data_IF_762133268478
#
_entry.id   IF_762133268478
#
_cell.length_a   1.000
_cell.length_b   1.000
_cell.length_c   1.000
_cell.angle_alpha   90.00
_cell.angle_beta   90.00
_cell.angle_gamma   90.00
#
_symmetry.space_group_name_H-M   'P 1'
#
loop_
_entity.id
_entity.type
_entity.pdbx_description
1 polymer ?
#
# COMPACT_ATOMS: atom_id res chain seq x y z
N UNK A 1 21.73 -19.01 3.62
CA UNK A 1 22.05 -18.63 4.59
C UNK A 1 21.74 -19.14 5.83
N UNK A 2 22.54 -20.04 6.52
CA UNK A 2 22.05 -20.60 7.65
C UNK A 2 22.06 -19.71 8.46
N UNK A 3 21.23 -20.29 10.31
CA UNK A 3 20.76 -19.83 11.39
C UNK A 3 22.78 -18.89 12.02
N UNK A 4 23.62 -20.26 11.38
CA UNK A 4 25.17 -20.13 12.13
C UNK A 4 25.85 -18.83 11.29
N UNK A 5 25.15 -18.53 10.07
CA UNK A 5 26.03 -17.08 9.13
C UNK A 5 25.14 -16.02 9.39
N UNK A 6 23.87 -15.93 9.82
CA UNK A 6 23.47 -14.71 10.13
C UNK A 6 23.46 -14.38 11.60
N UNK A 7 24.35 -15.49 12.81
CA UNK A 7 24.34 -14.85 13.96
C UNK A 7 26.31 -14.61 13.93
N UNK A 8 26.91 -15.08 13.34
CA UNK A 8 28.03 -14.43 12.59
C UNK A 8 28.12 -13.41 12.22
N UNK A 9 27.09 -12.98 11.35
CA UNK A 9 27.11 -11.57 10.42
C UNK A 9 26.51 -10.52 11.98
N UNK A 10 25.54 -10.92 12.54
CA UNK A 10 25.15 -10.07 13.89
C UNK A 10 26.10 -9.85 14.90
N UNK A 11 27.06 -10.58 14.68
CA UNK A 11 28.33 -10.63 15.97
C UNK A 11 29.91 -9.47 15.01
N UNK A 12 29.59 -9.22 14.38
CA UNK A 12 30.59 -8.39 13.49
C UNK A 12 29.76 -6.90 13.29
N UNK A 13 28.27 -6.78 13.40
CA UNK A 13 27.85 -5.70 12.98
C UNK A 13 28.10 -4.84 15.00
N UNK A 14 27.96 -5.57 15.77
CA UNK A 14 27.97 -4.93 17.23
C UNK A 14 29.35 -4.48 17.95
N UNK A 15 30.40 -4.25 16.93
CA UNK A 15 31.33 -3.92 17.10
C UNK A 15 31.71 -2.31 17.22
N UNK A 16 30.90 -1.60 16.50
CA UNK A 16 31.22 -0.49 15.91
C UNK A 16 30.00 0.92 15.93
N UNK A 17 29.08 0.11 17.67
CA UNK A 17 27.96 1.29 17.69
C UNK A 17 28.69 1.61 18.61
N UNK A 18 29.78 2.20 19.16
CA UNK A 18 30.50 3.23 19.81
C UNK A 18 30.78 4.01 19.25
N UNK A 19 30.22 4.99 18.40
CA UNK A 19 30.44 6.32 18.11
C UNK A 19 29.83 7.22 18.36
N UNK A 20 30.04 7.91 19.92
CA UNK A 20 29.35 9.51 19.56
C UNK A 20 28.14 9.71 20.20
N UNK A 21 27.78 9.44 21.35
CA UNK A 21 26.73 10.43 22.17
C UNK A 21 27.11 11.58 22.78
N UNK A 22 27.70 12.79 21.70
CA UNK A 22 27.76 14.41 21.42
C UNK A 22 27.85 14.36 20.44
N UNK A 23 26.82 15.13 19.57
CA UNK A 23 26.72 15.88 19.03
C UNK A 23 25.30 16.08 18.86
N UNK A 24 24.38 16.55 19.70
CA UNK A 24 23.02 16.93 19.02
C UNK A 24 22.92 18.40 18.85
N UNK A 25 24.17 19.22 18.06
CA UNK A 25 24.40 20.57 17.65
C UNK A 25 23.90 20.70 16.24
N UNK A 26 22.76 21.45 16.70
CA UNK A 26 22.53 22.30 15.01
C UNK A 26 21.50 21.28 14.01
N UNK A 27 20.25 21.07 14.07
CA UNK A 27 19.48 20.50 12.79
C UNK A 27 19.49 21.81 12.31
N UNK A 28 20.18 21.68 10.77
CA UNK A 28 20.36 22.84 9.74
C UNK A 28 18.41 23.21 8.96
N UNK A 29 18.94 24.35 9.25
CA UNK A 29 17.36 24.74 8.94
C UNK A 29 16.84 24.18 7.34
N UNK A 30 15.59 24.65 6.95
CA UNK A 30 15.48 24.33 5.47
C UNK A 30 16.55 24.34 4.25
N UNK A 31 16.75 23.06 4.05
CA UNK A 31 18.29 22.75 3.60
C UNK A 31 18.62 23.50 1.76
N UNK A 32 19.43 23.90 1.40
CA UNK A 32 19.43 24.50 0.40
C UNK A 32 19.80 23.27 -0.79
N UNK A 33 19.67 21.87 -0.06
CA UNK A 33 19.80 20.42 -0.74
C UNK A 33 18.44 19.76 -1.07
N UNK A 34 17.53 20.52 -1.33
CA UNK A 34 16.24 19.72 -1.73
C UNK A 34 15.68 21.09 -2.37
N UNK A 35 14.86 20.49 -3.76
CA UNK A 35 14.07 21.34 -4.24
C UNK A 35 12.49 21.81 -3.57
N UNK A 36 11.72 22.26 -4.37
CA UNK A 36 10.28 22.58 -3.72
C UNK A 36 9.28 21.22 -3.39
N UNK A 37 9.99 20.34 -4.08
CA UNK A 37 9.13 18.77 -3.99
C UNK A 37 9.79 18.23 -2.86
N UNK A 38 10.36 18.11 -2.41
CA UNK A 38 11.68 17.04 -1.44
C UNK A 38 12.80 16.43 -2.51
N UNK A 39 13.01 16.98 -3.49
CA UNK A 39 13.67 16.15 -4.30
C UNK A 39 15.02 16.51 -4.09
N UNK A 40 16.43 15.69 -3.89
CA UNK A 40 17.40 16.13 -3.57
C UNK A 40 18.10 16.82 -5.19
N UNK A 41 18.86 17.66 -4.44
CA UNK A 41 19.01 18.77 -5.83
C UNK A 41 20.58 17.94 -6.13
N UNK A 42 21.58 16.85 -5.18
CA UNK A 42 22.55 16.47 -5.47
C UNK A 42 22.71 15.57 -6.48
N UNK A 43 21.19 15.16 -7.32
CA UNK A 43 21.45 14.02 -8.17
C UNK A 43 20.00 14.53 -9.39
N UNK A 44 20.52 15.53 -10.49
CA UNK A 44 19.45 15.21 -11.53
C UNK A 44 19.58 14.74 -12.55
N UNK A 45 17.89 14.51 -12.91
CA UNK A 45 17.24 13.59 -13.62
C UNK A 45 16.41 14.43 -14.67
N UNK A 46 15.61 13.70 -15.46
CA UNK A 46 14.96 14.20 -16.72
C UNK A 46 13.44 15.40 -15.91
N UNK A 47 13.64 16.57 -16.00
CA UNK A 47 12.62 17.19 -15.87
C UNK A 47 11.78 17.25 -16.66
N UNK A 48 10.23 16.92 -16.41
CA UNK A 48 8.96 16.65 -17.01
C UNK A 48 7.87 17.63 -16.44
N UNK A 49 7.67 18.25 -15.37
CA UNK A 49 7.02 18.91 -14.56
C UNK A 49 5.86 17.61 -13.79
N UNK A 50 6.01 16.76 -14.15
CA UNK A 50 5.51 15.69 -13.18
C UNK A 50 6.32 15.13 -12.41
N UNK A 51 5.91 14.15 -11.53
CA UNK A 51 6.46 12.59 -10.77
C UNK A 51 6.26 11.75 -11.89
N UNK A 52 7.45 11.22 -11.68
CA UNK A 52 7.56 10.31 -13.20
C UNK A 52 9.25 9.29 -11.84
N UNK A 53 9.38 7.97 -12.61
CA UNK A 53 10.16 7.19 -12.16
C UNK A 53 11.21 7.02 -13.51
N UNK A 54 12.37 6.87 -13.06
CA UNK A 54 13.19 7.18 -14.05
C UNK A 54 14.46 5.91 -13.05
N UNK A 55 15.19 5.22 -14.05
CA UNK A 55 16.33 4.36 -13.94
C UNK A 55 17.55 5.05 -14.45
N UNK A 56 18.47 5.09 -13.43
CA UNK A 56 19.66 5.68 -14.06
C UNK A 56 21.13 5.15 -14.64
N UNK A 57 20.72 3.64 -14.80
CA UNK A 57 21.70 2.76 -14.97
C UNK A 57 22.13 2.30 -13.58
N UNK A 58 21.88 2.76 -12.45
CA UNK A 58 22.28 1.86 -11.11
C UNK A 58 21.18 1.19 -10.24
N UNK A 59 20.09 2.43 -10.83
CA UNK A 59 19.14 2.22 -9.47
C UNK A 59 17.56 3.35 -10.10
N UNK A 60 16.72 2.38 -9.93
CA UNK A 60 15.60 3.45 -9.87
C UNK A 60 15.80 4.48 -8.61
N UNK A 61 14.64 5.50 -9.48
CA UNK A 61 14.45 6.99 -8.42
C UNK A 61 13.04 6.96 -9.26
N UNK A 62 11.69 7.75 -8.08
CA UNK A 62 11.12 8.59 -8.32
C UNK A 62 11.91 9.95 -8.66
N UNK A 63 11.04 10.75 -9.22
CA UNK A 63 11.50 12.01 -9.91
C UNK A 63 10.70 12.85 -9.77
N UNK A 64 11.10 14.29 -9.22
CA UNK A 64 10.54 15.80 -8.83
C UNK A 64 10.08 16.27 -10.08
N UNK A 65 8.98 17.37 -10.42
CA UNK A 65 8.52 17.84 -11.20
C UNK A 65 9.88 18.64 -11.46
N UNK A 66 10.71 19.44 -11.01
CA UNK A 66 11.59 19.91 -11.17
C UNK A 66 13.15 18.96 -11.78
N UNK A 67 13.17 17.39 -11.78
CA UNK A 67 14.13 16.38 -12.03
C UNK A 67 15.26 16.74 -11.00
N UNK A 68 14.79 16.86 -9.95
CA UNK A 68 15.88 15.79 -9.03
C UNK A 68 15.21 14.39 -8.30
N UNK A 69 16.02 13.82 -8.55
CA UNK A 69 16.14 12.25 -7.31
C UNK A 69 14.91 12.61 -6.15
N UNK A 70 14.34 11.62 -6.11
CA UNK A 70 13.26 11.70 -5.25
C UNK A 70 13.02 10.05 -3.94
N UNK A 71 13.34 10.03 -3.02
CA UNK A 71 13.04 8.43 -2.54
C UNK A 71 11.54 9.21 -1.57
N UNK A 72 10.61 8.64 -1.64
CA UNK A 72 9.86 8.55 -1.26
C UNK A 72 9.31 7.85 0.73
N UNK A 73 9.57 8.73 1.35
CA UNK A 73 9.86 8.12 3.07
C UNK A 73 8.24 8.69 3.62
N UNK A 74 7.80 7.82 3.85
CA UNK A 74 5.54 8.95 3.78
C UNK A 74 5.09 8.23 5.04
N UNK A 75 4.43 9.05 5.39
CA UNK A 75 3.13 8.73 6.72
C UNK A 75 1.87 8.31 5.89
N UNK A 76 1.28 6.91 6.12
CA UNK A 76 -0.25 6.89 6.21
C UNK A 76 -1.30 6.92 7.42
N UNK A 77 -2.22 6.90 7.12
CA UNK A 77 -3.04 7.22 8.06
C UNK A 77 -3.10 8.51 9.05
N UNK A 78 -3.02 9.95 8.60
CA UNK A 78 -2.82 10.94 9.00
C UNK A 78 -4.70 11.91 8.72
N UNK A 79 -5.68 10.72 9.19
CA UNK A 79 -6.77 10.66 9.23
C UNK A 79 -7.58 11.11 10.29
N UNK A 80 -8.23 12.32 10.20
CA UNK A 80 -9.02 13.06 11.82
C UNK A 80 -9.45 12.05 12.62
N UNK A 81 -9.93 11.28 11.79
CA UNK A 81 -11.20 10.29 13.03
C UNK A 81 -10.11 9.33 13.61
N UNK A 82 -8.86 9.22 13.40
CA UNK A 82 -7.85 8.70 14.82
C UNK A 82 -7.52 9.82 15.97
N UNK A 83 -7.91 11.22 15.39
CA UNK A 83 -7.75 12.12 15.90
C UNK A 83 -8.71 12.07 17.09
N UNK A 84 -10.29 11.42 16.94
CA UNK A 84 -11.46 12.14 17.44
C UNK A 84 -12.53 10.69 17.78
N UNK A 85 -11.60 9.73 18.59
CA UNK A 85 -12.18 8.43 19.54
C UNK A 85 -12.49 8.55 20.86
N UNK A 86 -13.38 7.81 21.40
CA UNK A 86 -14.11 8.11 22.36
C UNK A 86 -12.81 8.17 23.68
N UNK A 87 -11.85 7.90 24.02
CA UNK A 87 -10.32 7.63 24.66
C UNK A 87 -9.48 9.17 24.17
N UNK A 88 -9.53 10.20 23.11
CA UNK A 88 -8.70 10.93 22.89
C UNK A 88 -9.64 12.53 22.10
N UNK A 89 -10.83 12.13 21.70
CA UNK A 89 -11.57 13.35 21.89
C UNK A 89 -11.53 14.57 22.43
N UNK A 90 -11.62 14.62 23.68
CA UNK A 90 -11.92 15.70 24.48
C UNK A 90 -10.09 16.48 24.16
N UNK A 91 -8.94 15.81 25.00
CA UNK A 91 -7.71 16.00 24.64
C UNK A 91 -7.43 16.99 22.94
N UNK A 92 -7.98 16.61 21.94
CA UNK A 92 -7.64 17.24 21.08
C UNK A 92 -8.80 18.16 20.86
N UNK A 93 -10.06 18.23 20.99
CA UNK A 93 -10.70 19.50 21.03
C UNK A 93 -9.82 20.75 21.66
N UNK A 94 -10.05 20.53 22.85
CA UNK A 94 -9.30 21.69 23.91
C UNK A 94 -7.89 21.73 23.11
N UNK A 95 -7.06 20.53 22.62
CA UNK A 95 -5.43 21.34 21.59
C UNK A 95 -6.01 22.42 20.46
N UNK A 96 -7.12 21.98 19.72
CA UNK A 96 -7.85 22.63 18.57
C UNK A 96 -8.10 23.46 18.84
N UNK A 97 -8.17 24.12 20.14
CA UNK A 97 -9.78 24.83 20.60
C UNK A 97 -10.40 25.17 19.71
N UNK A 98 -11.05 24.02 19.81
CA UNK A 98 -12.33 23.26 18.83
C UNK A 98 -14.03 22.96 19.91
N UNK A 99 -14.88 23.80 19.12
CA UNK A 99 -16.02 23.27 20.00
C UNK A 99 -16.36 21.37 19.56
N UNK A 100 -16.31 21.21 18.18
CA UNK A 100 -16.65 20.38 17.44
C UNK A 100 -16.32 19.84 16.51
N UNK A 101 -16.01 17.96 16.22
CA UNK A 101 -15.59 17.73 15.77
C UNK A 101 -15.37 18.12 14.48
N UNK A 102 -14.90 18.88 12.82
CA UNK A 102 -14.54 19.11 11.75
C UNK A 102 -15.33 20.80 11.92
N UNK A 103 -14.99 20.97 13.15
CA UNK A 103 -15.20 22.85 12.63
C UNK A 103 -14.09 23.53 12.54
N UNK A 104 -14.31 24.63 12.22
CA UNK A 104 -13.23 25.53 11.51
C UNK A 104 -11.90 26.13 12.19
N UNK A 105 -11.23 25.89 13.70
CA UNK A 105 -10.47 25.38 14.32
C UNK A 105 -10.34 23.94 14.20
N UNK A 106 -11.25 22.75 14.71
CA UNK A 106 -10.56 21.61 14.76
C UNK A 106 -10.00 21.52 13.11
N UNK A 107 -10.44 21.88 12.05
CA UNK A 107 -9.52 21.54 10.97
C UNK A 107 -8.28 22.14 10.97
N UNK A 108 -8.21 23.26 11.22
CA UNK A 108 -7.09 24.75 11.22
C UNK A 108 -6.28 23.96 11.98
N UNK A 109 -6.54 23.16 13.45
CA UNK A 109 -5.35 23.48 14.04
C UNK A 109 -5.40 21.72 13.84
N UNK A 110 -5.67 20.70 13.10
CA UNK A 110 -5.34 19.15 12.79
C UNK A 110 -4.43 19.24 11.03
N UNK A 111 -4.66 20.33 10.39
CA UNK A 111 -3.83 20.91 9.21
C UNK A 111 -2.34 21.62 9.93
N UNK A 112 -2.09 22.40 11.41
CA UNK A 112 -1.21 23.02 11.72
C UNK A 112 -0.36 21.77 11.96
N UNK A 113 -1.08 20.95 12.86
CA UNK A 113 -0.61 19.74 13.79
C UNK A 113 -0.09 18.86 12.50
N UNK A 114 -0.53 18.24 11.55
CA UNK A 114 -0.27 17.24 10.82
C UNK A 114 1.24 18.20 9.88
N UNK A 115 1.02 19.14 9.60
CA UNK A 115 2.63 19.84 8.48
C UNK A 115 3.87 19.87 9.26
N UNK A 116 3.20 20.60 10.59
CA UNK A 116 4.15 20.55 11.92
C UNK A 116 5.22 19.16 12.19
N UNK A 117 4.57 18.12 12.08
CA UNK A 117 4.65 16.74 12.78
C UNK A 117 5.28 16.73 11.11
N UNK A 118 4.74 16.56 9.89
CA UNK A 118 5.45 15.64 9.45
C UNK A 118 7.20 16.39 8.96
N UNK A 119 7.02 17.99 8.78
CA UNK A 119 8.33 18.75 8.86
C UNK A 119 9.40 18.46 9.99
N UNK A 120 8.73 17.71 11.09
CA UNK A 120 9.26 18.18 12.45
C UNK A 120 10.24 16.25 11.86
N UNK A 121 9.41 15.54 11.78
CA UNK A 121 9.78 14.45 11.33
C UNK A 121 10.81 13.77 9.93
N UNK A 122 10.76 14.39 9.07
CA UNK A 122 11.08 14.56 7.71
C UNK A 122 10.44 13.77 7.05
N UNK A 123 9.29 13.54 6.97
CA UNK A 123 8.40 12.87 5.89
C UNK A 123 8.21 13.57 4.62
N UNK A 124 8.46 13.40 3.50
CA UNK A 124 8.50 13.71 2.29
C UNK A 124 7.19 13.26 1.84
N UNK A 125 6.34 12.45 1.93
CA UNK A 125 5.41 11.95 1.34
C UNK A 125 4.12 11.65 2.05
N UNK A 126 2.79 12.35 1.88
CA UNK A 126 1.56 12.38 2.19
C UNK A 126 0.56 10.61 2.00
N UNK A 127 1.35 9.51 2.19
CA UNK A 127 0.67 8.12 1.91
C UNK A 127 -1.08 7.63 1.48
N UNK A 128 -1.34 6.61 1.66
CA UNK A 128 -2.63 6.26 1.57
C UNK A 128 -3.39 6.35 3.09
N UNK A 129 -4.56 6.08 3.24
CA UNK A 129 -5.79 6.79 3.96
C UNK A 129 -5.66 8.11 4.43
N UNK A 130 -5.40 9.13 3.72
CA UNK A 130 -5.37 10.14 4.23
C UNK A 130 -5.92 11.20 3.31
N UNK A 131 -7.39 10.82 3.42
CA UNK A 131 -8.35 11.76 2.57
C UNK A 131 -8.91 12.20 3.72
N UNK A 132 -8.26 13.24 4.23
CA UNK A 132 -8.89 14.42 5.34
C UNK A 132 -8.91 15.47 4.48
N UNK A 133 -10.14 15.97 4.46
CA UNK A 133 -10.71 17.21 3.30
C UNK A 133 -9.89 18.50 3.74
N UNK A 134 -9.67 18.12 5.40
CA UNK A 134 -7.90 19.13 5.96
C UNK A 134 -6.78 19.39 5.06
N UNK A 135 -6.41 18.13 4.59
CA UNK A 135 -4.65 18.03 4.23
C UNK A 135 -5.16 17.94 2.58
N UNK A 136 -5.73 17.31 1.40
CA UNK A 136 -5.35 16.79 0.19
C UNK A 136 -6.28 17.26 -0.81
N UNK A 137 -8.31 17.44 -0.11
CA UNK A 137 -9.02 17.65 -1.15
C UNK A 137 -9.11 18.77 -1.23
N UNK A 138 -7.96 19.81 -0.82
CA UNK A 138 -8.19 21.22 -1.51
C UNK A 138 -6.81 21.47 -2.37
N UNK A 139 -7.09 21.27 -4.56
CA UNK A 139 -5.97 21.49 -5.00
C UNK A 139 -4.82 21.95 -4.79
N UNK A 140 -3.97 21.89 -4.88
CA UNK A 140 -2.84 23.23 -4.87
C UNK A 140 -2.23 23.74 -3.67
N UNK A 141 -3.23 23.22 -2.55
CA UNK A 141 -2.73 23.63 -1.46
C UNK A 141 -2.01 22.75 0.04
N UNK A 142 -1.62 21.57 -0.63
CA UNK A 142 -0.35 20.64 0.07
C UNK A 142 1.10 20.99 -0.49
N UNK A 143 1.85 20.90 0.66
CA UNK A 143 3.42 21.43 0.25
C UNK A 143 4.06 20.46 0.42
N UNK A 144 3.29 19.12 0.10
CA UNK A 144 3.95 17.94 0.74
C UNK A 144 3.14 16.81 -0.69
N UNK A 145 4.46 16.62 -1.48
CA UNK A 145 3.77 15.41 -2.38
C UNK A 145 2.85 14.10 -1.48
N UNK A 146 1.76 14.23 -2.28
CA UNK A 146 0.70 13.13 -1.91
C UNK A 146 0.10 12.33 -2.95
N UNK A 147 -0.10 11.13 -2.23
CA UNK A 147 -1.06 9.80 -2.79
C UNK A 147 -2.68 10.04 -3.52
N UNK A 148 -3.30 9.67 -4.42
CA UNK A 148 -4.76 10.10 -4.22
C UNK A 148 -5.02 8.47 -4.88
N UNK A 149 -6.08 8.31 -3.55
CA UNK A 149 -6.98 6.97 -3.88
C UNK A 149 -7.83 7.60 -5.05
N UNK A 150 -7.96 6.40 -6.26
CA UNK A 150 -8.57 6.14 -6.84
C UNK A 150 -9.34 4.70 -7.15
N UNK A 151 -10.53 4.44 -6.70
CA UNK A 151 -11.37 3.51 -5.86
C UNK A 151 -12.04 3.13 -6.76
N UNK A 152 -12.35 2.38 -7.94
CA UNK A 152 -13.31 2.46 -9.09
C UNK A 152 -13.89 0.88 -8.49
N UNK A 153 -13.32 -0.14 -7.91
CA UNK A 153 -14.39 -0.92 -7.01
C UNK A 153 -13.44 -0.74 -5.46
N UNK A 154 -14.06 -1.24 -4.38
CA UNK A 154 -13.36 -0.62 -2.88
C UNK A 154 -13.57 -1.73 -2.01
N UNK A 155 -12.06 -2.33 -2.87
CA UNK A 155 -11.88 -3.81 -2.33
C UNK A 155 -11.22 -4.15 -1.15
N UNK A 156 -11.02 -3.11 -0.45
CA UNK A 156 -9.90 -2.87 0.54
C UNK A 156 -10.34 -3.69 2.11
N UNK A 157 -9.49 -4.85 2.13
CA UNK A 157 -9.96 -6.07 3.34
C UNK A 157 -10.42 -5.94 4.36
N UNK A 158 -10.05 -4.74 5.17
CA UNK A 158 -10.80 -4.14 6.06
C UNK A 158 -12.44 -3.80 6.50
N UNK A 159 -12.43 -3.17 5.14
CA UNK A 159 -14.01 -2.80 4.43
C UNK A 159 -14.79 -4.25 4.70
N UNK A 160 -14.13 -5.65 4.79
CA UNK A 160 -15.02 -6.70 4.51
C UNK A 160 -15.57 -7.04 3.21
N UNK A 161 -15.47 -6.93 2.12
CA UNK A 161 -16.21 -6.62 0.76
C UNK A 161 -17.26 -7.58 0.68
N UNK A 162 -18.66 -7.27 0.46
CA UNK A 162 -19.50 -8.00 0.39
C UNK A 162 -19.48 -8.68 -0.87
N UNK A 163 -19.70 -9.89 -1.28
CA UNK A 163 -20.18 -10.55 -2.57
C UNK A 163 -20.60 -9.29 -3.74
N UNK A 164 -21.49 -8.50 -3.43
CA UNK A 164 -22.38 -7.43 -4.42
C UNK A 164 -21.00 -6.40 -4.56
N UNK A 165 -19.93 -6.74 -4.20
CA UNK A 165 -18.85 -5.35 -4.41
C UNK A 165 -17.95 -5.94 -5.76
N UNK A 166 -17.97 -7.53 -5.68
CA UNK A 166 -17.38 -8.18 -6.58
C UNK A 166 -18.27 -8.15 -8.04
N UNK A 167 -18.74 -6.77 -9.04
CA UNK A 167 -19.05 -6.64 -10.02
C UNK A 167 -18.43 -7.41 -11.67
N UNK A 168 -19.48 -7.50 -12.48
CA UNK A 168 -18.89 -8.14 -13.30
C UNK A 168 -17.70 -7.20 -14.33
N UNK A 169 -16.85 -7.44 -13.80
CA UNK A 169 -15.30 -6.76 -14.72
C UNK A 169 -15.32 -6.62 -16.02
N UNK A 170 -15.56 -7.90 -16.86
CA UNK A 170 -15.38 -8.71 -18.04
C UNK A 170 -16.77 -7.43 -18.58
N UNK A 171 -17.95 -7.05 -18.13
CA UNK A 171 -18.97 -6.17 -18.30
C UNK A 171 -18.27 -4.80 -19.11
N UNK A 172 -19.30 -4.23 -20.13
CA UNK A 172 -19.29 -3.17 -20.56
C UNK A 172 -20.32 -2.04 -20.06
N UNK A 173 -20.48 -2.27 -18.57
CA UNK A 173 -21.15 -1.42 -17.80
C UNK A 173 -19.80 -1.11 -16.77
N UNK A 174 -19.22 -2.27 -16.24
CA UNK A 174 -18.19 -1.52 -16.10
C UNK A 174 -16.95 -0.57 -16.46
N UNK A 175 -16.36 -0.91 -17.46
CA UNK A 175 -15.64 -0.10 -18.03
C UNK A 175 -16.35 1.46 -18.37
N UNK A 176 -18.21 1.27 -18.77
CA UNK A 176 -18.30 3.22 -18.21
C UNK A 176 -18.33 3.73 -16.95
N UNK A 177 -18.60 3.08 -16.36
CA UNK A 177 -18.24 3.00 -14.65
C UNK A 177 -16.78 3.32 -14.42
N UNK A 178 -15.94 2.87 -14.66
CA UNK A 178 -14.54 3.43 -14.50
C UNK A 178 -14.16 4.50 -14.84
N UNK A 179 -14.73 4.77 -16.62
CA UNK A 179 -14.75 5.90 -17.08
C UNK A 179 -15.25 7.21 -16.45
N UNK A 180 -16.76 7.22 -15.82
CA UNK A 180 -16.96 8.40 -14.88
C UNK A 180 -16.49 8.67 -13.87
N UNK A 181 -16.40 7.18 -12.82
CA UNK A 181 -15.30 7.06 -11.94
C UNK A 181 -14.17 8.47 -11.80
N UNK A 182 -13.49 7.77 -12.72
CA UNK A 182 -11.93 8.61 -13.07
C UNK A 182 -11.77 10.04 -13.88
N UNK A 183 -13.28 10.27 -14.42
CA UNK A 183 -13.50 11.74 -14.73
C UNK A 183 -14.28 12.42 -12.84
N UNK A 184 -14.65 11.69 -12.08
CA UNK A 184 -14.94 12.52 -10.88
C UNK A 184 -13.75 12.66 -10.00
N UNK A 185 -12.89 11.28 -10.20
CA UNK A 185 -11.86 11.17 -9.04
C UNK A 185 -10.58 12.32 -9.53
N UNK A 186 -10.34 12.36 -10.51
CA UNK A 186 -9.08 12.88 -11.27
C UNK A 186 -8.91 14.12 -12.18
N UNK A 187 -9.87 14.86 -12.58
CA UNK A 187 -10.18 15.72 -13.75
C UNK A 187 -9.75 16.88 -12.84
N UNK A 188 -9.96 17.30 -11.59
CA UNK A 188 -9.63 17.92 -10.69
C UNK A 188 -8.44 18.62 -10.58
N UNK A 189 -7.43 17.69 -10.28
CA UNK A 189 -5.40 17.22 -10.11
C UNK A 189 -4.71 17.08 -10.92
N UNK A 190 -5.73 16.71 -12.50
CA UNK A 190 -4.68 16.99 -13.71
C UNK A 190 -3.09 17.58 -13.71
N UNK A 191 -3.38 18.61 -13.31
CA UNK A 191 -1.91 19.52 -13.36
C UNK A 191 -1.48 19.78 -11.69
N UNK A 192 -2.24 19.05 -10.67
CA UNK A 192 -1.41 19.54 -9.48
C UNK A 192 -0.42 18.96 -9.59
N UNK A 193 0.83 19.45 -9.85
CA UNK A 193 2.34 19.14 -9.52
C UNK A 193 3.13 18.36 -8.09
N UNK A 194 2.20 18.55 -7.17
CA UNK A 194 2.47 17.66 -5.83
C UNK A 194 1.90 16.55 -5.53
N UNK A 195 0.58 16.09 -6.52
CA UNK A 195 0.30 14.60 -6.72
C UNK A 195 1.40 13.72 -7.59
N UNK A 196 1.50 13.02 -6.38
CA UNK A 196 2.66 11.75 -6.83
C UNK A 196 2.12 10.76 -8.00
N UNK A 197 1.22 10.48 -7.50
CA UNK A 197 0.07 9.54 -8.09
C UNK A 197 -1.41 9.40 -7.60
N UNK A 198 -1.58 8.16 -8.07
CA UNK A 198 -3.16 7.37 -8.24
C UNK A 198 -2.73 5.90 -7.32
N UNK A 199 -3.32 5.39 -6.32
CA UNK A 199 -3.36 4.44 -5.55
C UNK A 199 -5.17 3.85 -5.37
N UNK A 200 -5.34 2.50 -6.13
CA UNK A 200 -6.33 1.80 -5.52
C UNK A 200 -6.66 1.12 -4.25
N UNK A 201 -7.01 -0.51 -4.62
CA UNK A 201 -7.55 -0.66 -2.85
C UNK A 201 -6.31 -1.41 -2.31
N UNK A 202 -6.86 -1.34 -0.63
CA UNK A 202 -5.46 -1.85 0.64
C UNK A 202 -5.78 -3.09 0.34
N UNK A 203 -4.93 -3.81 0.13
CA UNK A 203 -4.89 -5.27 0.21
C UNK A 203 -6.14 -5.93 -0.56
N UNK A 204 -6.73 -5.65 -1.43
CA UNK A 204 -7.86 -6.60 -1.95
C UNK A 204 -7.86 -8.08 -2.12
N UNK A 205 -8.78 -8.34 -1.80
CA UNK A 205 -8.70 -10.09 -1.63
C UNK A 205 -8.67 -10.40 -3.03
N UNK A 206 -7.76 -10.62 -3.75
CA UNK A 206 -7.79 -10.78 -5.22
C UNK A 206 -6.82 -13.20 -5.30
N UNK A 207 -6.83 -13.76 -3.94
CA UNK A 207 -6.02 -15.26 -4.01
C UNK A 207 -6.31 -15.79 -3.23
N UNK A 208 -6.87 -17.13 -3.27
CA UNK A 208 -7.15 -18.21 -2.44
C UNK A 208 -6.14 -17.48 -0.97
N UNK A 209 -5.12 -17.09 -0.98
CA UNK A 209 -4.10 -16.82 0.10
C UNK A 209 -4.65 -15.83 1.32
N UNK A 210 -4.82 -14.41 0.16
CA UNK A 210 -5.36 -13.71 0.94
C UNK A 210 -7.23 -13.84 1.44
N UNK A 211 -8.25 -14.66 0.91
CA UNK A 211 -8.73 -15.59 1.54
C UNK A 211 -9.58 -16.26 2.72
N UNK A 212 -8.16 -16.88 2.94
CA UNK A 212 -7.60 -17.43 3.99
C UNK A 212 -6.78 -17.17 5.24
N UNK A 213 -6.68 -15.72 4.78
CA UNK A 213 -5.92 -14.51 5.71
C UNK A 213 -7.48 -13.60 6.41
N UNK A 214 -8.13 -12.90 5.72
CA UNK A 214 -9.55 -12.29 5.81
C UNK A 214 -10.88 -12.41 5.93
N UNK A 215 -10.94 -13.55 4.89
CA UNK A 215 -12.23 -14.37 4.50
C UNK A 215 -12.82 -13.44 3.60
N UNK A 216 -14.18 -13.16 3.27
CA UNK A 216 -14.93 -13.08 2.46
C UNK A 216 -15.20 -13.60 1.26
N UNK A 217 -14.29 -13.21 0.18
CA UNK A 217 -14.69 -13.69 -1.43
C UNK A 217 -14.18 -13.03 -2.48
N UNK A 218 -13.74 -13.78 -3.53
CA UNK A 218 -12.79 -13.18 -4.77
C UNK A 218 -13.64 -13.18 -5.78
N UNK A 219 -13.31 -12.07 -6.98
CA UNK A 219 -13.80 -12.24 -8.70
C UNK A 219 -14.37 -14.22 -8.92
N UNK A 220 -13.32 -15.17 -8.90
CA UNK A 220 -13.50 -16.18 -9.45
C UNK A 220 -15.23 -16.83 -8.80
N UNK A 221 -15.45 -16.31 -7.57
CA UNK A 221 -16.56 -16.88 -6.67
C UNK A 221 -17.46 -16.88 -7.06
N UNK A 222 -17.43 -15.26 -7.63
CA UNK A 222 -18.24 -14.64 -7.85
C UNK A 222 -18.73 -15.03 -9.87
N UNK A 223 -17.87 -14.67 -10.57
CA UNK A 223 -18.02 -14.96 -11.97
C UNK A 223 -17.99 -16.25 -12.54
N UNK A 224 -17.87 -17.24 -11.76
CA UNK A 224 -18.18 -18.54 -12.11
C UNK A 224 -19.91 -18.97 -11.78
N UNK A 225 -20.29 -18.22 -10.56
CA UNK A 225 -21.28 -18.82 -10.55
C UNK A 225 -22.43 -17.74 -11.37
N UNK A 226 -22.33 -17.01 -11.86
CA UNK A 226 -23.22 -15.86 -12.82
C UNK A 226 -23.79 -16.80 -14.28
N UNK A 227 -25.07 -16.27 -15.06
CA UNK A 227 -25.39 -16.97 -16.01
C UNK A 227 -24.59 -16.68 -16.89
N UNK A 228 -25.30 -17.41 -18.33
CA UNK A 228 -24.87 -17.58 -19.50
C UNK A 228 -24.82 -16.67 -19.93
N UNK A 229 -24.95 -15.62 -19.60
CA UNK A 229 -24.60 -14.54 -20.49
C UNK A 229 -23.87 -13.12 -20.15
N UNK A 230 -23.40 -13.44 -19.00
CA UNK A 230 -22.36 -12.81 -18.33
C UNK A 230 -21.11 -12.72 -18.87
N UNK A 231 -20.28 -11.70 -19.23
CA UNK A 231 -19.04 -11.80 -19.39
C UNK A 231 -18.09 -12.28 -19.04
N UNK A 232 -18.23 -12.12 -17.54
CA UNK A 232 -17.19 -12.62 -16.47
C UNK A 232 -17.38 -14.12 -16.56
N UNK A 233 -18.46 -14.83 -16.28
CA UNK A 233 -18.95 -16.14 -16.86
C UNK A 233 -18.26 -16.78 -17.80
N UNK A 234 -18.02 -16.05 -18.70
CA UNK A 234 -17.48 -17.13 -20.41
C UNK A 234 -15.97 -16.92 -20.50
N UNK A 235 -15.51 -15.71 -19.64
CA UNK A 235 -14.04 -15.91 -19.29
C UNK A 235 -13.50 -17.15 -18.49
N UNK A 236 -14.62 -17.24 -17.60
CA UNK A 236 -14.45 -18.37 -16.29
C UNK A 236 -14.31 -19.45 -17.65
N UNK A 237 -15.17 -19.89 -18.12
CA UNK A 237 -15.39 -21.06 -18.80
C UNK A 237 -14.24 -21.10 -19.82
N UNK A 238 -13.89 -20.08 -20.46
CA UNK A 238 -12.71 -19.88 -21.70
C UNK A 238 -11.31 -20.61 -20.68
N UNK A 239 -11.46 -19.92 -19.80
CA UNK A 239 -10.06 -20.06 -19.00
C UNK A 239 -9.90 -21.80 -18.47
N UNK A 240 -10.87 -21.78 -18.10
CA UNK A 240 -11.12 -23.30 -17.56
C UNK A 240 -11.00 -24.71 -18.67
N UNK A 241 -11.80 -24.58 -19.69
CA UNK A 241 -11.45 -24.92 -21.41
C UNK A 241 -9.74 -25.03 -21.66
N UNK A 242 -9.15 -23.69 -20.97
CA UNK A 242 -7.19 -24.29 -21.19
C UNK A 242 -6.52 -25.59 -20.99
N UNK A 243 -7.51 -25.64 -19.63
CA UNK A 243 -7.09 -26.67 -18.83
C UNK A 243 -7.56 -28.48 -18.39
N UNK A 244 -8.69 -28.65 -18.66
CA UNK A 244 -9.46 -29.20 -19.27
C UNK A 244 -9.68 -29.70 -20.74
N UNK A 245 -9.29 -30.78 -21.19
CA UNK A 245 -9.38 -31.37 -22.59
C UNK A 245 -10.90 -31.66 -22.96
N UNK A 246 -11.75 -31.95 -21.76
CA UNK A 246 -13.05 -32.74 -22.24
C UNK A 246 -13.79 -32.29 -20.11
N UNK A 247 -14.92 -32.23 -20.53
CA UNK A 247 -15.92 -31.72 -19.48
C UNK A 247 -16.11 -33.16 -18.10
N UNK A 248 -15.17 -34.17 -18.68
CA UNK A 248 -15.42 -35.32 -17.71
C UNK A 248 -14.03 -34.70 -16.75
N UNK A 249 -13.05 -34.49 -17.62
CA UNK A 249 -11.91 -34.58 -16.67
C UNK A 249 -12.31 -32.96 -15.72
N UNK A 250 -12.72 -32.06 -16.07
CA UNK A 250 -13.50 -31.05 -15.00
C UNK A 250 -14.69 -31.74 -14.08
N UNK A 251 -15.10 -32.54 -14.76
CA UNK A 251 -16.06 -33.42 -13.53
C UNK A 251 -15.44 -33.43 -12.52
N UNK A 252 -14.36 -34.48 -12.97
CA UNK A 252 -13.73 -35.46 -11.80
C UNK A 252 -12.45 -34.84 -10.92
N UNK A 253 -12.25 -33.64 -11.07
CA UNK A 253 -11.26 -32.44 -9.95
C UNK A 253 -12.53 -32.11 -9.19
N UNK A 254 -13.81 -31.38 -9.83
CA UNK A 254 -14.94 -30.76 -8.88
C UNK A 254 -15.80 -31.66 -8.74
N UNK A 255 -16.06 -33.03 -8.43
CA UNK A 255 -16.42 -33.57 -7.95
C UNK A 255 -18.55 -33.10 -8.56
N UNK A 256 -18.36 -32.97 -9.81
CA UNK A 256 -19.27 -32.84 -10.47
C UNK A 256 -19.85 -33.46 -11.88
N UNK A 257 -21.27 -33.50 -12.56
CA UNK A 257 -21.51 -34.29 -13.82
C UNK A 257 -22.71 -33.77 -14.81
N UNK A 258 -21.69 -32.47 -15.21
CA UNK A 258 -22.01 -31.94 -16.43
C UNK A 258 -21.66 -32.68 -17.08
N UNK A 259 -23.30 -32.14 -18.44
CA UNK A 259 -22.78 -33.25 -19.54
C UNK A 259 -21.93 -32.72 -20.70
N UNK A 260 -21.95 -31.11 -20.36
CA UNK A 260 -20.97 -30.56 -21.56
C UNK A 260 -20.50 -29.22 -21.20
N UNK A 261 -19.74 -28.65 -21.49
CA UNK A 261 -19.26 -27.04 -20.98
C UNK A 261 -20.43 -26.47 -21.28
N UNK A 262 -21.43 -26.37 -22.52
CA UNK A 262 -22.37 -25.45 -22.45
C UNK A 262 -23.12 -25.48 -21.29
N UNK A 263 -23.73 -26.66 -20.68
CA UNK A 263 -23.94 -27.09 -19.42
C UNK A 263 -23.72 -26.55 -18.53
N UNK A 264 -21.87 -26.52 -18.15
CA UNK A 264 -21.51 -25.19 -17.49
C UNK A 264 -21.82 -24.26 -17.54
N UNK A 265 -21.87 -23.64 -18.71
CA UNK A 265 -22.09 -22.34 -18.90
C UNK A 265 -23.11 -22.12 -18.23
N UNK A 266 -24.19 -22.48 -18.52
CA UNK A 266 -25.48 -22.44 -18.01
C UNK A 266 -25.75 -22.18 -16.66
N UNK A 267 -25.40 -23.08 -15.77
CA UNK A 267 -25.52 -23.37 -14.10
C UNK A 267 -25.18 -22.00 -13.68
N UNK A 268 -26.00 -21.69 -12.84
CA UNK A 268 -25.76 -20.75 -11.52
C UNK A 268 -25.53 -20.99 -10.87
N UNK A 269 -24.47 -20.13 -9.48
CA UNK A 269 -24.35 -20.84 -7.99
C UNK A 269 -24.18 -22.59 -8.17
N UNK A 270 -23.28 -23.06 -9.18
CA UNK A 270 -22.91 -24.36 -9.19
C UNK A 270 -21.95 -24.67 -7.82
N UNK A 271 -21.19 -23.75 -7.82
CA UNK A 271 -20.07 -24.06 -6.81
C UNK A 271 -20.01 -23.02 -6.05
N UNK A 272 -19.88 -23.56 -4.27
CA UNK A 272 -20.22 -22.68 -3.26
C UNK A 272 -19.16 -21.59 -2.96
N UNK A 273 -18.49 -21.07 -2.39
CA UNK A 273 -18.06 -19.81 -2.00
C UNK A 273 -17.05 -20.34 -0.93
N UNK A 274 -16.74 -21.67 -1.09
CA UNK A 274 -15.77 -21.47 -0.34
C UNK A 274 -14.38 -21.94 -0.76
N UNK A 275 -13.25 -21.74 0.39
CA UNK A 275 -11.92 -22.76 -0.19
C UNK A 275 -12.02 -23.50 -1.05
N UNK A 276 -10.61 -23.57 -1.85
CA UNK A 276 -10.92 -24.74 -2.50
C UNK A 276 -10.60 -26.13 -2.02
N UNK A 277 -10.92 -27.00 -2.91
CA UNK A 277 -11.09 -28.39 -1.99
C UNK A 277 -9.78 -29.21 -2.14
N UNK A 278 -9.40 -28.61 -3.47
CA UNK A 278 -7.92 -29.44 -3.52
C UNK A 278 -6.61 -28.69 -4.38
N UNK A 279 -5.77 -28.99 -4.64
CA UNK A 279 -4.40 -28.09 -5.01
C UNK A 279 -5.09 -27.77 -6.35
N UNK A 280 -5.43 -28.79 -7.26
CA UNK A 280 -5.80 -28.51 -8.55
C UNK A 280 -6.84 -27.42 -8.77
N UNK A 281 -8.02 -27.37 -8.06
CA UNK A 281 -8.96 -26.18 -7.82
C UNK A 281 -8.25 -25.18 -7.21
N UNK A 282 -7.27 -24.82 -6.51
CA UNK A 282 -6.65 -23.72 -6.05
C UNK A 282 -5.61 -23.27 -7.14
N UNK A 283 -4.99 -24.28 -8.13
CA UNK A 283 -4.32 -23.63 -9.27
C UNK A 283 -5.34 -23.13 -10.35
N UNK A 284 -6.50 -23.68 -10.89
CA UNK A 284 -7.35 -23.28 -11.14
C UNK A 284 -8.16 -21.38 -11.00
N UNK A 285 -8.22 -21.78 -9.67
CA UNK A 285 -8.60 -20.41 -9.14
C UNK A 285 -7.33 -19.33 -9.40
N UNK A 286 -6.08 -19.68 -9.19
CA UNK A 286 -5.29 -18.44 -9.30
C UNK A 286 -5.49 -18.27 -10.95
N UNK A 287 -5.26 -19.30 -12.10
CA UNK A 287 -5.08 -18.71 -13.18
C UNK A 287 -6.43 -18.04 -13.18
N UNK A 288 -7.28 -18.26 -13.27
CA UNK A 288 -8.30 -17.29 -13.26
C UNK A 288 -8.69 -15.96 -12.48
N UNK A 289 -7.89 -16.10 -11.56
CA UNK A 289 -7.55 -15.16 -10.94
C UNK A 289 -6.49 -14.07 -11.63
N UNK A 290 -5.61 -14.41 -12.04
CA UNK A 290 -4.78 -13.66 -12.87
C UNK A 290 -5.23 -13.05 -14.36
N UNK A 291 -6.11 -13.85 -14.85
CA UNK A 291 -7.17 -12.97 -15.61
C UNK A 291 -8.13 -11.94 -15.11
N UNK A 292 -8.95 -11.88 -14.36
CA UNK A 292 -9.70 -11.36 -13.56
C UNK A 292 -8.82 -9.84 -12.96
N UNK A 293 -7.35 -10.13 -12.77
CA UNK A 293 -6.52 -9.32 -12.38
C UNK A 293 -5.95 -7.98 -13.35
N UNK A 294 -5.46 -8.97 -14.38
CA UNK A 294 -5.48 -8.40 -15.50
C UNK A 294 -6.66 -7.48 -16.65
N UNK A 295 -7.67 -8.32 -15.82
CA UNK A 295 -9.43 -6.68 -16.67
C UNK A 295 -9.20 -5.61 -15.93
N UNK A 296 -9.04 -5.83 -14.36
CA UNK A 296 -9.41 -4.71 -13.65
C UNK A 296 -8.39 -4.15 -14.10
N UNK A 297 -7.11 -4.39 -13.73
CA UNK A 297 -5.97 -2.92 -13.91
C UNK A 297 -6.30 -2.57 -15.25
N UNK A 298 -6.64 -3.37 -16.47
CA UNK A 298 -6.50 -2.57 -17.86
C UNK A 298 -7.60 -1.18 -18.27
N UNK A 299 -8.84 -2.33 -17.38
CA UNK A 299 -9.95 -1.01 -17.48
C UNK A 299 -9.24 0.42 -16.65
N UNK A 300 -9.15 0.10 -15.43
CA UNK A 300 -8.68 0.68 -14.37
C UNK A 300 -8.03 1.81 -15.10
N UNK A 301 -6.67 1.47 -15.46
CA UNK A 301 -6.08 2.16 -16.01
C UNK A 301 -6.10 3.31 -17.27
N UNK A 302 -6.30 1.90 -18.28
CA UNK A 302 -7.30 3.17 -19.49
C UNK A 302 -8.54 3.95 -18.94
N UNK A 303 -9.42 3.82 -18.41
CA UNK A 303 -10.25 5.04 -18.00
C UNK A 303 -9.39 5.88 -17.07
N UNK A 304 -8.35 5.88 -16.13
CA UNK A 304 -7.80 7.20 -15.87
C UNK A 304 -6.69 7.65 -16.58
N UNK A 305 -6.07 7.19 -17.66
CA UNK A 305 -5.20 8.38 -18.49
C UNK A 305 -5.78 8.48 -19.59
N UNK A 306 -7.32 8.49 -20.04
CA UNK A 306 -7.98 9.96 -20.23
C UNK A 306 -8.33 10.48 -20.15
N UNK A 307 -8.08 10.84 -18.55
CA UNK A 307 -8.74 11.96 -17.94
C UNK A 307 -6.91 12.98 -17.74
N UNK A 308 -6.55 12.04 -16.94
CA UNK A 308 -5.19 12.28 -16.47
C UNK A 308 -3.87 11.47 -16.67
N UNK A 309 -3.12 11.22 -17.84
CA UNK A 309 -1.90 10.74 -18.60
C UNK A 309 -0.68 11.53 -17.67
N UNK A 310 -0.63 12.61 -16.61
CA UNK A 310 0.55 13.48 -16.36
C UNK A 310 1.28 12.51 -14.68
N UNK A 311 0.71 11.91 -13.78
CA UNK A 311 0.53 11.08 -12.59
C UNK A 311 0.55 10.23 -13.31
N UNK A 312 1.50 9.25 -11.67
CA UNK A 312 1.67 7.86 -11.42
C UNK A 312 0.45 7.08 -11.11
N UNK A 313 0.74 5.91 -11.71
CA UNK A 313 -0.51 4.77 -11.30
C UNK A 313 0.00 3.88 -10.88
N UNK A 314 0.32 3.58 -9.25
CA UNK A 314 0.95 2.80 -8.26
C UNK A 314 -0.32 1.30 -8.37
N UNK A 315 -2.02 1.88 -8.92
CA UNK A 315 -2.36 0.35 -8.51
C UNK A 315 -3.11 0.20 -7.51
N UNK A 316 -3.16 -0.96 -7.07
CA UNK A 316 -3.54 -1.77 -5.76
C UNK A 316 -1.89 -2.02 -4.63
N UNK A 317 -2.59 -1.23 -3.08
CA UNK A 317 -1.29 -1.45 -2.74
C UNK A 317 -1.37 -3.10 -2.32
N UNK A 318 -0.34 -4.26 -3.11
CA UNK A 318 -0.90 -5.59 -3.00
C UNK A 318 -0.58 -5.90 -1.66
N UNK A 319 -0.71 -7.31 -1.03
CA UNK A 319 -0.53 -8.05 -0.03
C UNK A 319 0.73 -8.87 0.02
N UNK A 320 1.46 -8.33 0.74
CA UNK A 320 3.04 -9.26 0.98
C UNK A 320 2.65 -10.05 1.87
N UNK A 321 1.82 -10.07 2.95
CA UNK A 321 1.87 -11.03 4.08
C UNK A 321 0.72 -12.38 3.64
N UNK A 322 0.67 -12.45 2.28
CA UNK A 322 0.31 -13.45 1.78
C UNK A 322 0.90 -13.85 0.31
N UNK A 323 -0.02 -14.99 -0.35
CA UNK A 323 0.37 -14.89 -1.76
C UNK A 323 0.49 -14.25 -3.18
N UNK A 324 -0.34 -13.01 -2.98
CA UNK A 324 -0.77 -12.22 -3.38
C UNK A 324 0.31 -11.46 -4.34
N UNK A 325 1.37 -10.94 -3.74
CA UNK A 325 2.13 -10.44 -4.21
C UNK A 325 3.35 -11.27 -5.34
N UNK A 326 3.71 -12.20 -4.86
CA UNK A 326 4.74 -12.96 -5.89
C UNK A 326 3.93 -13.47 -6.71
N UNK A 327 1.93 -13.71 -6.89
CA UNK A 327 1.26 -14.31 -7.70
C UNK A 327 0.68 -12.96 -8.79
N UNK A 328 0.65 -12.00 -8.69
CA UNK A 328 0.47 -11.13 -9.25
C UNK A 328 0.89 -9.96 -10.12
N UNK A 329 2.47 -9.99 -9.15
CA UNK A 329 3.40 -8.60 -9.71
C UNK A 329 3.67 -9.03 -11.06
N UNK A 330 4.28 -9.96 -11.98
CA UNK A 330 3.72 -9.83 -13.71
C UNK A 330 2.64 -9.35 -14.51
N UNK A 331 1.49 -9.56 -14.25
CA UNK A 331 0.02 -9.13 -14.16
C UNK A 331 0.52 -7.90 -14.19
N UNK A 332 0.12 -7.51 -12.99
CA UNK A 332 0.17 -5.95 -12.52
C UNK A 332 0.89 -5.02 -12.83
N UNK A 333 2.31 -5.56 -13.19
CA UNK A 333 3.60 -4.58 -13.69
C UNK A 333 3.47 -4.43 -15.33
N UNK A 334 2.14 -5.16 -15.90
CA UNK A 334 1.76 -4.52 -17.61
C UNK A 334 1.43 -2.98 -17.13
N UNK A 335 0.78 -2.85 -16.00
CA UNK A 335 -1.01 -1.50 -16.15
C UNK A 335 -0.02 -0.44 -14.64
N UNK A 336 0.81 -0.58 -13.77
CA UNK A 336 1.59 0.16 -13.02
C UNK A 336 2.89 0.55 -13.70
N UNK A 337 3.70 1.86 -12.61
CA UNK A 337 4.06 2.42 -12.98
C UNK A 337 5.35 2.00 -11.95
N UNK A 338 5.19 1.65 -10.71
CA UNK A 338 5.79 1.37 -9.43
C UNK A 338 5.03 0.61 -8.68
N UNK A 339 5.47 -1.06 -8.34
CA UNK A 339 4.77 -1.84 -7.64
C UNK A 339 5.04 -1.69 -5.73
N UNK A 340 3.38 -1.18 -6.10
CA UNK A 340 3.32 -0.79 -4.50
C UNK A 340 2.81 -1.47 -3.66
N UNK A 341 2.93 -2.03 -2.86
CA UNK A 341 2.51 -3.35 -2.16
C UNK A 341 3.00 -2.93 0.27
N UNK A 342 2.22 -3.55 0.45
CA UNK A 342 2.35 -3.87 2.30
C UNK A 342 2.95 -5.33 2.70
N UNK A 343 3.56 -5.27 3.87
CA UNK A 343 4.26 -6.04 4.14
C UNK A 343 4.32 -5.93 6.02
N UNK A 344 3.70 -6.66 6.57
CA UNK A 344 4.10 -6.20 8.23
C UNK A 344 4.70 -7.76 8.89
N UNK A 345 5.93 -7.79 7.77
CA UNK A 345 6.74 -8.84 8.63
C UNK A 345 7.87 -8.11 9.49
N UNK A 346 9.00 -8.92 9.74
CA UNK A 346 10.13 -8.45 10.43
C UNK A 346 10.72 -8.10 9.12
N UNK A 347 12.56 -7.88 9.21
CA UNK A 347 12.84 -7.03 8.06
C UNK A 347 13.13 -8.16 7.31
N UNK A 348 13.68 -9.29 7.99
CA UNK A 348 14.03 -10.47 7.54
C UNK A 348 13.03 -10.98 6.62
N UNK A 349 11.77 -11.61 6.91
CA UNK A 349 11.13 -11.48 5.83
C UNK A 349 10.36 -10.62 4.67
N UNK A 350 10.63 -9.32 5.01
CA UNK A 350 10.89 -8.46 4.28
C UNK A 350 11.67 -8.35 3.55
N UNK A 351 13.15 -8.79 3.43
CA UNK A 351 14.11 -9.01 2.65
C UNK A 351 13.93 -10.17 1.51
N UNK A 352 13.27 -11.31 2.19
CA UNK A 352 12.94 -12.36 1.73
C UNK A 352 11.85 -12.23 0.92
N UNK A 353 10.92 -11.54 0.69
CA UNK A 353 9.77 -11.82 -0.38
C UNK A 353 10.19 -10.46 -1.23
N UNK A 354 11.10 -9.31 -1.14
CA UNK A 354 11.37 -8.75 -2.29
C UNK A 354 12.43 -9.70 -3.39
N UNK A 355 13.27 -10.48 -2.44
CA UNK A 355 14.07 -11.14 -3.30
C UNK A 355 13.14 -12.23 -4.24
N UNK A 356 12.09 -12.56 -3.69
CA UNK A 356 11.42 -13.41 -4.65
C UNK A 356 10.97 -12.72 -5.48
N UNK A 357 10.26 -11.46 -5.44
CA UNK A 357 9.70 -10.82 -6.43
C UNK A 357 10.22 -9.66 -7.12
N UNK A 358 11.94 -8.97 -7.01
CA UNK A 358 11.86 -8.36 -7.87
C UNK A 358 12.63 -8.40 -9.82
N UNK A 359 12.71 -9.99 -9.04
CA UNK A 359 13.04 -10.63 -10.63
C UNK A 359 11.81 -10.46 -11.47
N UNK A 360 10.40 -10.73 -11.14
CA UNK A 360 9.32 -10.79 -11.89
C UNK A 360 9.18 -9.34 -12.72
N UNK A 361 9.46 -8.16 -12.72
CA UNK A 361 9.41 -7.02 -12.98
C UNK A 361 10.88 -6.35 -13.02
N UNK A 362 10.25 -5.01 -14.46
CA UNK A 362 11.70 -4.27 -14.58
C UNK A 362 11.07 -2.90 -13.35
N UNK A 363 9.92 -2.92 -12.83
CA UNK A 363 9.50 -1.84 -12.00
C UNK A 363 10.12 -1.47 -10.31
N UNK A 364 10.07 -0.10 -10.35
CA UNK A 364 10.53 0.12 -8.82
C UNK A 364 9.47 -0.31 -8.09
N UNK A 365 9.82 -0.67 -6.53
CA UNK A 365 9.28 -1.06 -5.51
C UNK A 365 8.99 0.29 -4.65
N UNK A 366 8.03 -0.16 -3.89
CA UNK A 366 7.66 0.88 -2.55
C UNK A 366 6.26 -0.10 -1.59
N UNK A 367 7.24 -0.07 -0.63
CA UNK A 367 7.00 -0.71 0.92
C UNK A 367 5.50 0.60 1.15
N UNK A 368 4.50 0.11 0.70
CA UNK A 368 3.82 1.24 0.94
C UNK A 368 2.76 1.48 2.37
N UNK A 369 2.74 -0.04 3.07
CA UNK A 369 2.25 0.47 4.78
C UNK A 369 3.35 -1.06 5.75
N UNK A 370 3.81 -0.28 6.39
CA UNK A 370 4.52 -0.85 7.33
C UNK A 370 4.46 -0.31 8.61
N UNK A 371 4.60 -1.06 9.59
CA UNK A 371 5.01 -1.30 11.29
C UNK A 371 5.35 -1.99 11.78
N UNK A 372 5.65 -1.89 13.66
CA UNK A 372 5.69 -2.60 13.87
C UNK A 372 5.52 -2.38 15.46
N UNK A 373 5.01 -3.18 16.80
CA UNK A 373 4.21 -2.85 17.95
C UNK A 373 5.22 -2.88 19.25
N UNK A 374 4.85 -2.48 20.34
CA UNK A 374 4.81 -3.00 21.54
C UNK A 374 3.60 -3.03 22.44
N UNK A 375 3.57 -4.24 22.99
CA UNK A 375 2.21 -4.28 23.43
C UNK A 375 2.44 -3.33 24.83
N UNK A 376 1.04 -2.83 24.95
CA UNK A 376 1.11 -2.05 26.54
C UNK A 376 -0.58 -2.15 26.94
N UNK A 377 -0.80 -1.97 28.09
CA UNK A 377 -2.08 -2.11 28.49
C UNK A 377 -3.63 -1.97 27.53
N UNK A 378 -3.37 -0.37 27.56
CA UNK A 378 -4.18 -0.26 26.04
C UNK A 378 -4.53 -0.64 24.90
N UNK A 379 -3.28 -1.43 24.65
CA UNK A 379 -2.80 -2.12 23.14
C UNK A 379 -2.05 -3.16 23.42
N UNK A 380 -2.87 -4.28 23.96
CA UNK A 380 -2.11 -5.48 23.83
C UNK A 380 -1.75 -6.35 22.76
N UNK A 381 -2.48 -5.87 21.80
CA UNK A 381 -2.50 -6.22 20.64
C UNK A 381 -2.08 -5.55 19.26
N UNK A 382 -0.61 -5.06 19.52
CA UNK A 382 -0.97 -4.20 17.75
C UNK A 382 -0.09 -4.87 16.99
N UNK A 383 -0.77 -4.35 15.84
CA UNK A 383 -0.91 -4.95 14.84
C UNK A 383 0.41 -5.02 13.69
N UNK A 384 0.62 -5.95 13.15
CA UNK A 384 2.70 -6.59 12.89
C UNK A 384 3.06 -6.70 14.16
N UNK A 385 4.49 -7.42 13.74
CA UNK A 385 5.49 -7.99 14.67
C UNK A 385 5.89 -7.12 15.80
N UNK A 386 6.04 -7.72 16.90
CA UNK A 386 5.87 -7.22 18.40
C UNK A 386 7.25 -7.03 18.66
N UNK A 387 8.10 -5.78 19.13
CA UNK A 387 9.06 -5.74 19.95
C UNK A 387 8.49 -5.40 21.25
N UNK A 388 9.84 -5.93 22.00
CA UNK A 388 9.85 -5.73 23.70
C UNK A 388 9.48 -4.45 23.95
N UNK A 389 10.05 -3.67 23.51
CA UNK A 389 10.33 -1.90 23.93
C UNK A 389 10.15 -1.23 22.65
N UNK A 390 10.21 0.12 22.81
CA UNK A 390 10.21 1.62 21.54
C UNK A 390 11.83 1.27 21.45
N UNK A 391 12.47 0.50 21.89
CA UNK A 391 14.28 1.21 21.69
C UNK A 391 14.21 -0.02 20.50
N UNK A 392 13.98 -1.76 20.75
CA UNK A 392 13.45 -2.49 19.60
C UNK A 392 12.85 -2.10 18.29
N UNK A 393 11.92 -1.46 18.66
CA UNK A 393 10.64 -1.11 17.81
C UNK A 393 11.51 -0.28 16.53
N UNK A 394 12.26 0.77 17.18
CA UNK A 394 13.00 1.97 16.58
C UNK A 394 13.99 1.26 16.15
N UNK A 395 14.53 0.12 16.68
CA UNK A 395 15.91 -0.44 15.69
C UNK A 395 15.24 -1.25 14.42
N UNK A 396 14.06 -2.20 14.32
CA UNK A 396 13.96 -2.62 13.18
C UNK A 396 13.42 -1.77 12.35
N UNK A 397 12.65 -0.41 12.86
CA UNK A 397 12.45 0.61 11.96
C UNK A 397 13.78 1.11 11.06
N UNK A 398 14.51 0.85 11.49
CA UNK A 398 15.87 1.61 11.13
C UNK A 398 16.66 0.53 10.15
N UNK A 399 16.69 -0.77 10.52
CA UNK A 399 17.22 -1.98 10.00
C UNK A 399 16.88 -2.30 8.79
N UNK A 400 14.71 -2.34 8.40
CA UNK A 400 14.03 -2.26 7.62
C UNK A 400 14.68 -1.24 6.23
N UNK A 401 14.43 -0.08 6.73
CA UNK A 401 15.00 0.96 5.98
C UNK A 401 15.80 1.28 5.52
N UNK A 402 16.63 0.81 6.50
CA UNK A 402 18.77 0.37 5.56
C UNK A 402 18.53 -0.56 4.65
N UNK A 403 17.74 -2.02 4.98
CA UNK A 403 17.54 -2.95 4.04
C UNK A 403 17.26 -2.66 2.51
N UNK A 404 15.94 -2.09 2.58
CA UNK A 404 15.36 -1.52 1.72
C UNK A 404 15.98 -0.47 1.02
N UNK A 405 16.43 0.93 1.30
CA UNK A 405 16.61 2.01 0.85
C UNK A 405 18.18 1.79 -0.17
N UNK A 406 18.72 0.62 0.65
CA UNK A 406 20.59 0.41 -0.40
C UNK A 406 19.95 -0.87 -1.30
N UNK A 407 18.61 -1.26 -1.75
CA UNK A 407 18.31 -2.16 -3.16
C UNK A 407 18.15 -0.75 -4.35
N UNK A 408 18.68 -1.29 -5.44
CA UNK A 408 18.65 -0.54 -6.37
C UNK A 408 16.94 -0.13 -6.85
N UNK A 409 16.05 -1.19 -6.88
CA UNK A 409 14.62 -1.08 -6.70
C UNK A 409 13.72 -0.82 -5.85
N UNK A 410 14.30 -0.17 -4.75
CA UNK A 410 13.48 0.31 -3.97
C UNK A 410 13.88 1.67 -3.62
N UNK A 411 12.37 2.24 -3.99
CA UNK A 411 12.43 3.61 -4.00
C UNK A 411 11.33 4.41 -2.59
N UNK A 412 10.77 3.62 -1.93
CA UNK A 412 10.15 4.10 -0.82
C UNK A 412 9.47 3.20 0.45
N UNK A 413 9.33 4.01 1.20
CA UNK A 413 8.81 3.59 2.63
C UNK A 413 7.13 4.08 3.11
N UNK A 414 6.25 4.13 3.66
CA UNK A 414 5.53 4.46 4.28
C UNK A 414 5.16 3.84 5.38
N UNK A 415 5.43 4.77 6.88
CA UNK A 415 5.16 3.86 8.00
C UNK A 415 3.54 4.06 8.36
N UNK A 416 2.87 2.97 8.33
CA UNK A 416 1.60 2.80 9.18
C UNK A 416 1.06 3.45 10.09
N UNK A 417 0.75 4.85 9.94
CA UNK A 417 0.28 5.79 11.17
C UNK A 417 0.73 6.42 12.39
N UNK A 418 0.67 7.53 12.24
CA UNK A 418 0.75 8.31 13.35
C UNK A 418 1.04 8.77 14.67
N UNK A 419 -0.43 8.21 15.12
CA UNK A 419 -1.48 8.23 17.00
C UNK A 419 -1.64 6.86 16.75
N UNK A 420 -1.20 6.30 17.90
CA UNK A 420 -1.65 5.10 18.57
C UNK A 420 -3.50 5.30 18.09
N UNK A 421 -4.47 4.27 17.89
CA UNK A 421 -5.32 3.70 17.91
C UNK A 421 -5.82 2.44 17.95
N UNK A 422 -7.13 2.09 18.64
CA UNK A 422 -7.45 0.87 18.54
C UNK A 422 -9.01 0.81 18.51
N UNK A 423 -9.63 1.86 18.14
CA UNK A 423 -10.82 1.83 17.78
C UNK A 423 -11.01 2.80 16.16
N UNK A 424 -10.38 1.75 14.69
CA UNK A 424 -10.70 2.44 13.50
C UNK A 424 -11.55 2.47 12.95
N UNK A 425 -12.75 1.55 13.02
CA UNK A 425 -13.41 1.38 12.38
C UNK A 425 -15.28 0.84 13.19
N UNK A 426 -16.11 0.84 12.92
CA UNK A 426 -17.76 0.41 13.31
C UNK A 426 -17.69 -1.25 13.64
N UNK A 427 -16.87 -2.06 12.83
CA UNK A 427 -17.27 -3.29 12.45
C UNK A 427 -15.74 -4.45 12.99
N UNK A 428 -16.38 -5.07 14.17
CA UNK A 428 -16.27 -6.43 15.32
C UNK A 428 -14.63 -6.77 15.39
N UNK A 429 -13.61 -5.97 14.62
CA UNK A 429 -12.27 -6.33 15.57
C UNK A 429 -11.51 -4.96 15.82
N UNK A 430 -10.88 -5.24 16.88
CA UNK A 430 -9.95 -3.57 17.57
C UNK A 430 -8.61 -3.73 16.49
N UNK A 431 -8.60 -3.26 15.53
CA UNK A 431 -7.78 -2.76 15.15
C UNK A 431 -6.28 -1.96 15.73
N UNK A 432 -5.86 -2.61 16.47
CA UNK A 432 -4.67 -1.66 17.33
C UNK A 432 -3.32 -1.44 16.63
N UNK A 433 -3.16 -0.15 15.64
CA UNK A 433 -2.39 0.41 15.06
C UNK A 433 -1.20 1.23 16.07
N UNK A 434 0.13 0.59 16.15
CA UNK A 434 1.04 1.60 17.15
C UNK A 434 1.43 2.79 15.97
N UNK A 435 1.16 3.97 16.55
CA UNK A 435 1.65 5.40 15.53
C UNK A 435 2.94 5.82 15.94
N UNK A 436 3.65 6.76 16.23
CA UNK A 436 4.89 7.48 16.42
C UNK A 436 4.54 8.13 17.61
N UNK A 437 3.22 7.98 17.74
CA UNK A 437 2.92 9.20 19.46
C UNK A 437 1.86 8.19 19.75
N UNK A 438 1.20 8.33 20.97
CA UNK A 438 0.33 8.11 22.17
C UNK A 438 -1.05 8.64 21.59
N UNK A 439 -2.08 8.01 21.74
CA UNK A 439 -3.51 8.70 21.59
C UNK A 439 -3.48 10.69 21.80
N UNK A 440 -2.68 10.70 23.09
CA UNK A 440 -2.58 12.36 23.69
C UNK A 440 -1.74 13.03 22.82
N UNK A 441 -0.98 12.55 21.57
CA UNK A 441 0.24 13.21 20.91
C UNK A 441 1.24 14.11 21.23
N UNK A 442 2.13 12.35 22.43
CA UNK A 442 3.35 12.63 23.24
C UNK A 442 3.93 12.01 21.85
N UNK A 443 4.90 12.09 21.58
CA UNK A 443 5.69 10.89 20.40
C UNK A 443 6.65 10.18 21.76
N UNK A 444 6.92 9.48 20.77
CA UNK A 444 7.78 8.01 21.31
C UNK A 444 9.07 8.39 20.81
N UNK A 445 10.18 8.87 21.85
CA UNK A 445 11.51 9.70 21.77
C UNK A 445 12.10 8.71 20.77
N UNK A 446 12.56 7.31 20.94
CA UNK A 446 13.05 6.57 20.45
C UNK A 446 12.65 6.61 18.82
N UNK A 447 11.61 6.42 18.53
CA UNK A 447 10.66 6.33 17.12
C UNK A 447 11.30 7.46 16.89
N UNK A 448 10.74 8.79 17.40
CA UNK A 448 10.93 9.84 16.37
C UNK A 448 12.46 9.86 16.29
N UNK A 449 13.14 9.38 17.04
CA UNK A 449 14.99 10.03 16.54
C UNK A 449 15.03 9.24 15.23
N UNK A 450 14.59 7.72 15.37
CA UNK A 450 14.57 6.55 14.07
C UNK A 450 14.32 7.24 13.23
N UNK A 451 12.59 7.82 13.04
CA UNK A 451 12.06 8.19 11.90
C UNK A 451 13.05 9.53 11.31
N UNK A 452 13.38 10.36 12.25
CA UNK A 452 14.13 11.50 11.35
C UNK A 452 15.93 10.82 11.19
N UNK A 453 16.40 9.89 11.27
CA UNK A 453 17.76 9.17 10.95
C UNK A 453 17.48 8.86 9.94
N UNK A 454 16.35 8.04 9.49
CA UNK A 454 15.91 7.64 8.41
C UNK A 454 15.93 8.63 6.93
N UNK A 455 14.93 9.70 7.45
CA UNK A 455 15.03 11.21 6.62
C UNK A 455 16.33 11.56 5.76
N UNK A 456 17.27 11.69 6.94
CA UNK A 456 18.43 12.41 7.31
C UNK A 456 19.02 11.32 6.20
N UNK A 457 19.34 10.10 6.33
CA UNK A 457 20.18 9.36 5.65
C UNK A 457 19.38 8.28 4.48
N UNK A 458 18.32 8.43 4.04
CA UNK A 458 17.77 7.51 2.64
C UNK A 458 18.93 7.60 1.55
N UNK A 459 19.21 8.98 1.48
CA UNK A 459 19.74 9.36 -0.07
C UNK A 459 21.00 8.39 -0.10
N UNK A 460 21.96 8.42 1.33
CA UNK A 460 23.23 8.39 1.38
C UNK A 460 23.39 6.80 1.58
N UNK A 461 22.17 6.19 1.91
CA UNK A 461 21.62 4.83 2.02
C UNK A 461 21.61 4.04 0.45
N UNK A 462 21.05 4.90 -0.02
CA UNK A 462 20.39 4.55 -1.53
C UNK A 462 21.93 4.84 -2.57
N UNK A 463 22.86 5.69 -2.11
CA UNK A 463 23.69 5.80 -2.73
C UNK A 463 25.58 5.27 -2.63
N UNK A 464 25.76 4.31 -1.59
CA UNK A 464 26.37 3.71 -0.87
C UNK A 464 26.86 2.59 -1.20
N UNK A 465 26.03 1.59 -2.36
CA UNK A 465 26.41 0.05 -2.48
C UNK A 465 27.73 0.24 -3.65
#
# INVERSE_FOLDING_TARGET
>A
MTRKEFIKLSSFMSLNLYIGANSCKNLPGPSTEYDSYGGWKEKKLLKTGFFHTEHDAERWWLVTPEGNAFLSFGINHYHEDWWFQDYNQENWLKKFNAENFRDENWNKGFRKAAFKDMSRLGFNTIGMHTNAPSLIDIPFQSKTPYLREYKPVVLDHYRNPKPEIYIDIFSESFRKYCEEYAYKTASAYVNDPMLLGYCMADCPILTDGDLRLYGGTTWIRILRNLGEYAPGKQAYLKTIMKRYKTINDFNYVYETSFESWNQLLKAKNWRENNLPKSPIEEEDNNAFSLVCVDRYYSVSKEALFKVDSNHLFFGDKLNGNTNCLEMVTETVAKYVDIIYYQNFGTCFNQSALLNNVIHKTKLPFINGDAGFGVSYEMMPNPYGPRARSQKERSEWLLECCKLGFSRPEFIGWHVCGIIDTWKTMPTKEEFQHQGLMSVNGVFYPEMETAVKSISARMYSLATSS
#
